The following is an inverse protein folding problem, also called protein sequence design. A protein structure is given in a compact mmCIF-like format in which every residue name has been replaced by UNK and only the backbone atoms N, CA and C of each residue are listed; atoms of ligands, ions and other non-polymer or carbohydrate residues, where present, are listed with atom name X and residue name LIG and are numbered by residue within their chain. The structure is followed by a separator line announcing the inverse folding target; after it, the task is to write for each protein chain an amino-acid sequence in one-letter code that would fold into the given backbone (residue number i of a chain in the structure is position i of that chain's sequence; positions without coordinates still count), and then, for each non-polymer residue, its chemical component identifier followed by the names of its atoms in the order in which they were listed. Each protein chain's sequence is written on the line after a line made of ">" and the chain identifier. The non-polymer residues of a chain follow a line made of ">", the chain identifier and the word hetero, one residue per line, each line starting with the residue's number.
data_IF_571389202843
#
_entry.id   IF_571389202843
#
_cell.length_a   1.000
_cell.length_b   1.000
_cell.length_c   1.000
_cell.angle_alpha   90.00
_cell.angle_beta   90.00
_cell.angle_gamma   90.00
#
_symmetry.space_group_name_H-M   'P 1'
#
loop_
_entity.id
_entity.type
_entity.pdbx_description
1 polymer ?
#
# COMPACT_ATOMS: atom_id res chain seq x y z
N UNK A 1 -3.45 -6.44 50.19
CA UNK A 1 -3.87 -5.49 49.21
C UNK A 1 -3.04 -4.12 48.55
N UNK A 2 -2.55 -3.22 49.03
CA UNK A 2 -2.03 -2.41 48.38
C UNK A 2 -0.60 -2.90 47.68
N UNK A 3 0.21 -4.00 47.78
CA UNK A 3 1.45 -3.92 47.06
C UNK A 3 0.74 -5.05 46.06
N UNK A 4 -0.18 -5.94 46.10
CA UNK A 4 -0.48 -6.57 45.04
C UNK A 4 -1.41 -5.66 44.09
N UNK A 5 -1.83 -4.86 44.46
CA UNK A 5 -2.82 -3.81 43.66
C UNK A 5 -1.49 -3.42 42.41
N UNK A 6 -0.62 -2.33 42.63
CA UNK A 6 1.10 -2.09 42.46
C UNK A 6 1.19 -3.18 41.95
N UNK A 7 1.66 -4.49 41.74
CA UNK A 7 2.38 -5.48 40.96
C UNK A 7 1.10 -5.66 39.86
N UNK A 8 0.01 -5.87 39.73
CA UNK A 8 -1.39 -5.79 38.79
C UNK A 8 -0.91 -4.37 37.76
N UNK A 9 -0.93 -3.33 38.67
CA UNK A 9 -1.04 -1.81 37.90
C UNK A 9 0.38 -1.94 37.09
N UNK A 10 1.63 -2.70 37.67
CA UNK A 10 3.02 -2.76 37.01
C UNK A 10 2.91 -3.45 35.93
N UNK A 11 2.36 -4.80 35.55
CA UNK A 11 2.61 -5.73 34.62
C UNK A 11 1.28 -5.14 33.29
N UNK A 12 0.27 -4.43 33.68
CA UNK A 12 -0.59 -3.67 33.05
C UNK A 12 0.20 -2.81 32.44
N UNK A 13 0.98 -1.80 33.33
CA UNK A 13 1.94 -0.77 32.23
C UNK A 13 2.80 -1.14 31.41
N UNK A 14 3.50 -2.66 31.76
CA UNK A 14 4.42 -3.42 31.00
C UNK A 14 3.68 -3.96 29.63
N UNK A 15 2.43 -4.34 29.86
CA UNK A 15 1.99 -4.87 28.71
C UNK A 15 1.85 -3.93 27.81
N UNK A 16 1.00 -2.74 28.36
CA UNK A 16 0.74 -1.60 27.15
C UNK A 16 2.28 -0.45 26.88
N UNK A 17 2.79 -0.88 27.40
CA UNK A 17 4.14 0.04 26.79
C UNK A 17 5.08 -1.34 25.64
N UNK A 18 5.13 -2.46 26.29
CA UNK A 18 6.06 -3.52 25.09
C UNK A 18 4.62 -3.33 23.42
N UNK A 19 3.48 -3.53 23.98
CA UNK A 19 2.37 -3.64 22.89
C UNK A 19 2.44 -2.38 21.89
N UNK A 20 2.44 -1.11 22.74
CA UNK A 20 2.52 0.20 21.53
C UNK A 20 4.06 0.23 21.14
N UNK A 21 5.24 -0.31 21.20
CA UNK A 21 6.84 -0.59 21.36
C UNK A 21 6.71 -1.55 19.72
N UNK A 22 5.72 -2.53 20.33
CA UNK A 22 6.01 -3.77 19.12
C UNK A 22 4.99 -3.39 17.43
N UNK A 23 3.48 -2.47 18.13
CA UNK A 23 3.01 -2.52 16.98
C UNK A 23 3.74 -0.88 15.99
N UNK A 24 4.04 0.24 17.06
CA UNK A 24 5.05 0.90 16.55
C UNK A 24 5.89 0.26 15.30
N UNK A 25 7.06 -0.57 15.83
CA UNK A 25 7.36 -1.01 14.43
C UNK A 25 7.12 -2.27 13.98
N UNK A 26 6.07 -2.76 13.85
CA UNK A 26 5.55 -3.38 12.93
C UNK A 26 4.63 -2.52 11.69
N UNK A 27 4.12 -1.32 12.75
CA UNK A 27 3.46 -0.71 11.19
C UNK A 27 4.43 -0.01 10.55
N UNK A 28 5.97 0.35 11.54
CA UNK A 28 7.24 1.38 10.93
C UNK A 28 7.51 -0.02 9.15
N UNK A 29 7.60 -1.22 9.89
CA UNK A 29 8.20 -1.98 8.57
C UNK A 29 7.30 -2.55 7.50
N UNK A 30 5.79 -2.40 8.00
CA UNK A 30 4.93 -3.29 7.02
C UNK A 30 5.09 -1.66 6.00
N UNK A 31 4.65 -0.55 6.74
CA UNK A 31 4.83 0.76 5.44
C UNK A 31 5.93 0.85 4.71
N UNK A 32 6.87 0.55 5.80
CA UNK A 32 7.95 0.55 4.18
C UNK A 32 8.16 -0.73 3.13
N UNK A 33 7.58 -1.87 3.19
CA UNK A 33 7.44 -2.71 2.29
C UNK A 33 6.22 -2.37 1.59
N UNK A 34 5.26 -1.92 2.09
CA UNK A 34 3.93 -1.53 1.33
C UNK A 34 3.93 -0.56 0.06
N UNK A 35 4.89 0.40 0.66
CA UNK A 35 5.71 1.43 -0.12
C UNK A 35 6.72 1.20 -1.60
N UNK A 36 7.08 0.22 -1.07
CA UNK A 36 8.31 -0.31 -1.94
C UNK A 36 7.70 -1.43 -2.77
N UNK A 37 6.42 -2.12 -2.59
CA UNK A 37 6.12 -2.88 -3.50
C UNK A 37 5.46 -2.45 -4.81
N UNK A 38 6.46 -2.92 -6.03
CA UNK A 38 6.24 -2.92 -7.53
C UNK A 38 5.20 -3.77 -8.12
N UNK A 39 4.21 -3.92 -8.91
CA UNK A 39 3.66 -4.61 -9.98
C UNK A 39 4.15 -4.11 -11.12
N UNK A 40 4.42 -5.53 -12.06
CA UNK A 40 4.54 -5.29 -13.33
C UNK A 40 3.04 -5.20 -14.24
N UNK A 41 3.19 -5.27 -15.08
CA UNK A 41 1.43 -5.28 -15.80
C UNK A 41 0.59 -6.60 -15.64
N UNK A 42 1.66 -7.99 -15.64
CA UNK A 42 0.41 -8.89 -15.40
C UNK A 42 0.08 -9.40 -13.50
N UNK A 43 0.83 -8.51 -12.78
CA UNK A 43 0.80 -8.42 -11.65
C UNK A 43 0.05 -7.45 -11.16
N UNK A 44 -0.30 -6.36 -11.70
CA UNK A 44 -0.80 -5.38 -11.52
C UNK A 44 -2.64 -5.90 -12.23
N UNK A 45 -2.98 -6.94 -13.20
CA UNK A 45 -3.74 -7.57 -13.83
C UNK A 45 -4.42 -8.29 -12.65
N UNK A 46 -3.49 -9.43 -12.25
CA UNK A 46 -4.39 -9.80 -10.81
C UNK A 46 -4.40 -8.93 -9.93
N UNK A 47 -3.64 -7.86 -9.80
CA UNK A 47 -3.77 -6.95 -8.50
C UNK A 47 -5.87 -6.16 -8.33
N UNK A 48 -5.46 -5.45 -9.95
CA UNK A 48 -6.76 -4.67 -9.84
C UNK A 48 -7.80 -5.30 -10.34
N UNK A 49 -7.98 -6.73 -11.18
CA UNK A 49 -8.93 -7.43 -11.72
C UNK A 49 -8.86 -7.09 -13.19
N UNK A 50 -8.26 -5.82 -13.66
CA UNK A 50 -8.16 -4.96 -15.22
C UNK A 50 -7.30 -6.42 -16.11
N UNK A 51 -7.90 -6.22 -17.41
CA UNK A 51 -7.44 -7.14 -18.21
C UNK A 51 -5.68 -6.73 -18.41
N UNK A 52 -4.82 -7.27 -18.61
CA UNK A 52 -3.61 -6.67 -19.15
C UNK A 52 -3.50 -5.72 -20.59
N UNK A 53 -4.17 -5.65 -21.23
CA UNK A 53 -4.53 -5.44 -22.35
C UNK A 53 -5.53 -3.66 -22.32
N UNK A 54 -6.29 -3.91 -21.37
CA UNK A 54 -6.83 -2.63 -20.85
C UNK A 54 -5.81 -1.65 -19.97
N UNK A 55 -4.54 -2.16 -19.01
CA UNK A 55 -3.78 -1.75 -18.37
C UNK A 55 -2.45 -1.44 -19.38
N UNK A 56 -2.46 -1.95 -20.69
CA UNK A 56 -1.23 -1.35 -21.29
C UNK A 56 -2.19 0.17 -22.13
N UNK A 57 -3.51 0.38 -22.73
CA UNK A 57 -4.21 0.86 -22.68
C UNK A 57 -4.25 2.51 -22.09
N UNK A 58 -4.79 2.30 -21.03
CA UNK A 58 -4.86 3.10 -19.62
C UNK A 58 -3.18 3.88 -19.56
N UNK A 59 -2.17 3.26 -19.57
CA UNK A 59 -0.93 4.22 -19.54
C UNK A 59 -0.73 4.81 -20.74
N UNK A 60 -0.93 3.95 -21.82
CA UNK A 60 -0.69 4.67 -23.61
C UNK A 60 -1.51 6.23 -23.25
N UNK A 61 -2.71 6.28 -22.39
CA UNK A 61 -3.76 6.89 -22.45
C UNK A 61 -3.41 8.22 -21.20
N UNK A 62 -2.52 7.98 -20.19
CA UNK A 62 -1.78 7.88 -18.97
C UNK A 62 -3.17 8.58 -18.06
N UNK A 63 -3.54 7.61 -18.33
CA UNK A 63 -5.47 7.68 -17.59
C UNK A 63 -5.28 6.62 -16.08
N UNK A 64 -3.94 6.15 -15.87
CA UNK A 64 -3.85 5.28 -14.73
C UNK A 64 -2.16 5.55 -14.39
N UNK A 65 -1.66 5.60 -13.02
CA UNK A 65 -0.39 6.03 -12.80
C UNK A 65 0.49 5.00 -12.87
N UNK A 66 1.69 5.03 -13.78
CA UNK A 66 2.60 4.39 -13.71
C UNK A 66 4.05 4.77 -14.12
N UNK A 67 5.38 4.22 -13.78
CA UNK A 67 6.42 4.75 -14.04
C UNK A 67 7.17 3.42 -14.92
N UNK A 68 8.78 3.96 -15.86
CA UNK A 68 9.34 3.25 -16.64
C UNK A 68 9.98 2.86 -15.84
N UNK A 69 10.86 1.37 -15.63
CA UNK A 69 11.59 1.06 -15.13
C UNK A 69 12.88 0.91 -16.10
N UNK A 70 14.16 1.27 -15.94
CA UNK A 70 15.20 1.34 -16.75
C UNK A 70 15.56 2.00 -17.63
N UNK A 71 16.92 2.22 -17.61
CA UNK A 71 17.97 3.19 -18.47
C UNK A 71 16.64 4.19 -19.71
N UNK A 72 16.82 5.75 -19.60
CA UNK A 72 16.25 6.25 -20.64
C UNK A 72 16.99 6.00 -21.80
N UNK A 73 17.98 5.66 -22.02
CA UNK A 73 18.46 4.89 -23.17
C UNK A 73 18.09 3.42 -23.07
N UNK A 74 17.09 2.46 -22.44
CA UNK A 74 16.95 1.52 -23.23
C UNK A 74 15.85 1.28 -24.17
N UNK A 75 16.27 0.17 -24.41
CA UNK A 75 15.56 -0.58 -25.90
C UNK A 75 13.94 -0.72 -25.43
N UNK A 76 13.81 -1.59 -23.86
CA UNK A 76 13.22 -2.37 -23.00
C UNK A 76 12.67 -1.75 -22.00
N UNK A 77 12.19 -0.63 -21.50
CA UNK A 77 12.11 -0.25 -20.40
C UNK A 77 10.50 -0.62 -19.84
N UNK A 78 10.48 -1.23 -18.63
CA UNK A 78 9.26 -1.91 -17.98
C UNK A 78 8.62 -0.93 -17.24
N UNK A 79 6.98 -1.16 -17.69
CA UNK A 79 5.81 -0.84 -17.08
C UNK A 79 5.85 -1.39 -15.95
N UNK A 80 5.63 -0.34 -14.74
CA UNK A 80 5.69 -0.83 -13.32
C UNK A 80 4.97 0.31 -12.52
N UNK A 81 4.16 -0.74 -11.54
CA UNK A 81 3.23 0.45 -10.49
C UNK A 81 3.48 0.35 -9.47
N UNK A 82 3.30 1.17 -8.64
CA UNK A 82 3.89 1.00 -7.25
C UNK A 82 2.00 0.62 -6.53
N UNK A 83 2.05 0.06 -5.41
CA UNK A 83 1.03 -0.71 -4.93
C UNK A 83 0.15 0.68 -4.59
N UNK A 84 0.75 1.67 -3.52
CA UNK A 84 -0.08 2.61 -3.26
C UNK A 84 -0.44 3.67 -4.49
N UNK A 85 0.10 3.64 -5.25
CA UNK A 85 -0.36 4.60 -6.50
C UNK A 85 -1.41 4.16 -7.16
N UNK A 86 -1.84 2.95 -6.80
CA UNK A 86 -2.79 2.17 -7.65
C UNK A 86 -4.13 2.19 -6.66
N UNK A 87 -3.42 2.01 -5.47
CA UNK A 87 -5.15 1.99 -4.59
C UNK A 87 -5.51 3.73 -4.20
N UNK A 88 -4.49 4.26 -4.49
CA UNK A 88 -4.76 6.05 -4.65
C UNK A 88 -5.86 6.08 -5.55
N UNK A 89 -5.61 5.59 -6.85
CA UNK A 89 -6.24 6.01 -7.90
C UNK A 89 -7.29 4.92 -7.81
N UNK A 90 -7.70 3.66 -7.50
CA UNK A 90 -9.14 3.34 -7.04
C UNK A 90 -9.76 3.66 -6.73
N UNK A 91 -9.46 4.44 -5.32
CA UNK A 91 -10.20 5.28 -4.45
C UNK A 91 -11.23 6.66 -5.63
N UNK A 92 -10.26 7.09 -6.16
CA UNK A 92 -10.53 8.72 -6.68
C UNK A 92 -11.62 8.00 -7.99
N UNK A 93 -11.01 6.78 -8.52
CA UNK A 93 -12.22 6.38 -9.06
C UNK A 93 -13.76 6.02 -8.51
N UNK A 94 -13.33 5.50 -7.23
CA UNK A 94 -14.49 5.25 -6.66
C UNK A 94 -15.16 6.30 -6.58
N UNK A 95 -14.72 7.84 -5.89
CA UNK A 95 -15.33 9.17 -5.93
C UNK A 95 -15.70 9.58 -6.74
N UNK A 96 -15.27 9.16 -8.01
CA UNK A 96 -15.51 10.22 -9.04
C UNK A 96 -16.79 9.45 -9.96
N UNK A 97 -16.89 8.02 -9.87
CA UNK A 97 -17.61 7.26 -10.34
C UNK A 97 -18.78 7.14 -9.40
N UNK A 98 -18.98 7.31 -8.07
CA UNK A 98 -20.07 7.30 -7.06
C UNK A 98 -20.47 8.49 -6.18
N UNK A 99 -20.20 9.27 -6.85
CA UNK A 99 -20.47 10.50 -6.14
C UNK A 99 -21.88 10.64 -5.55
N UNK A 100 -22.01 10.50 -4.27
CA UNK A 100 -23.43 10.84 -3.49
C UNK A 100 -23.92 9.20 -2.76
N UNK A 101 -22.97 8.54 -2.59
CA UNK A 101 -23.57 7.11 -1.76
C UNK A 101 -23.33 7.49 -0.66
N UNK A 102 -22.22 8.85 0.33
CA UNK A 102 -21.94 8.79 1.66
C UNK A 102 -23.28 9.38 2.10
#
# INVERSE_FOLDING_TARGET
>A
MKTEQITVDFFASIRKQLFEEVKAQILSEIATELNQRRLTIPEASQYTGISEDTLYMLCREKSIPFYRAGSSKSRKPKIMFRVESLDRWMSQQEKVNCSGWE
#
